data_IF_373338506466
#
_entry.id   IF_373338506466
#
_cell.length_a   1.000
_cell.length_b   1.000
_cell.length_c   1.000
_cell.angle_alpha   90.00
_cell.angle_beta   90.00
_cell.angle_gamma   90.00
#
_symmetry.space_group_name_H-M   'P 1'
#
loop_
_entity.id
_entity.type
_entity.pdbx_description
1 polymer ?
#
# COMPACT_ATOMS: atom_id res chain seq x y z
N UNK A 1 19.88 -38.20 11.09
CA UNK A 1 20.19 -38.18 9.39
C UNK A 1 19.25 -39.50 9.08
N UNK A 2 17.85 -38.90 8.52
CA UNK A 2 16.45 -39.05 8.02
C UNK A 2 15.93 -37.85 6.84
N UNK A 3 16.11 -37.77 5.93
CA UNK A 3 14.92 -37.38 5.08
C UNK A 3 13.88 -37.99 5.12
N UNK A 4 12.34 -37.40 5.07
CA UNK A 4 11.48 -37.40 4.76
C UNK A 4 10.99 -36.67 3.59
N UNK A 5 10.26 -36.94 2.85
CA UNK A 5 9.60 -36.32 1.46
C UNK A 5 8.57 -35.87 1.36
N UNK A 6 8.89 -34.86 0.62
CA UNK A 6 7.47 -33.41 0.32
C UNK A 6 6.65 -33.87 -0.55
N UNK A 7 5.47 -34.42 -0.15
CA UNK A 7 4.43 -34.83 -1.09
C UNK A 7 3.95 -33.77 -2.22
N UNK A 8 4.01 -33.07 -3.48
CA UNK A 8 3.67 -32.55 -4.47
C UNK A 8 1.47 -32.89 -4.66
N UNK A 9 0.81 -32.01 -3.88
CA UNK A 9 -0.32 -31.84 -4.37
C UNK A 9 -0.77 -31.14 -5.68
N UNK A 10 -1.28 -31.86 -6.78
CA UNK A 10 -1.76 -30.97 -8.28
C UNK A 10 -3.11 -30.20 -8.05
N UNK A 11 -3.26 -29.46 -8.29
CA UNK A 11 -4.67 -28.59 -7.97
C UNK A 11 -4.98 -28.65 -9.58
N UNK A 12 -6.00 -29.46 -9.84
CA UNK A 12 -7.06 -29.94 -11.06
C UNK A 12 -7.37 -28.69 -11.84
N UNK A 13 -7.38 -28.19 -12.99
CA UNK A 13 -8.39 -27.07 -13.54
C UNK A 13 -9.37 -27.84 -13.76
N UNK A 14 -10.53 -26.84 -13.75
CA UNK A 14 -12.32 -26.94 -14.21
C UNK A 14 -12.33 -25.97 -14.98
N UNK A 15 -12.28 -26.44 -16.25
CA UNK A 15 -12.97 -25.54 -17.45
C UNK A 15 -14.48 -25.22 -17.58
N UNK A 16 -14.70 -24.54 -17.49
CA UNK A 16 -16.08 -24.08 -18.12
C UNK A 16 -16.10 -22.85 -19.05
N UNK A 17 -16.82 -23.81 -20.08
CA UNK A 17 -16.79 -22.57 -21.63
C UNK A 17 -18.32 -21.90 -21.40
N UNK A 18 -18.22 -20.92 -21.33
CA UNK A 18 -19.47 -20.01 -22.09
C UNK A 18 -19.49 -19.02 -22.91
N UNK A 19 -19.22 -20.07 -24.74
CA UNK A 19 -19.34 -19.05 -25.74
C UNK A 19 -20.70 -18.28 -25.95
N UNK A 20 -20.80 -16.74 -26.21
CA UNK A 20 -22.14 -16.22 -26.81
C UNK A 20 -21.43 -15.02 -27.67
N UNK A 21 -20.79 -15.40 -29.30
CA UNK A 21 -21.44 -14.22 -30.23
C UNK A 21 -20.94 -12.75 -30.19
N UNK A 22 -20.36 -12.24 -30.50
CA UNK A 22 -20.56 -11.16 -31.16
C UNK A 22 -21.16 -10.33 -32.71
N UNK A 23 -22.24 -9.15 -32.48
CA UNK A 23 -22.56 -8.91 -33.37
C UNK A 23 -22.89 -7.26 -33.63
N UNK A 24 -22.55 -6.57 -34.72
CA UNK A 24 -23.02 -5.40 -35.06
C UNK A 24 -22.00 -4.47 -35.41
N UNK A 25 -21.27 -3.62 -36.94
CA UNK A 25 -20.74 -3.90 -37.54
C UNK A 25 -19.78 -2.68 -37.58
N UNK A 26 -19.10 -2.18 -38.30
CA UNK A 26 -17.88 -1.57 -38.63
C UNK A 26 -19.18 -0.57 -40.13
N UNK A 27 -18.78 0.95 -39.94
CA UNK A 27 -19.41 1.77 -41.01
C UNK A 27 -18.40 2.28 -41.80
N UNK A 28 -18.17 2.01 -42.83
CA UNK A 28 -17.29 2.37 -43.59
C UNK A 28 -17.83 3.88 -44.46
N UNK A 29 -17.68 4.65 -44.90
CA UNK A 29 -17.58 4.98 -46.29
C UNK A 29 -16.84 6.74 -46.20
N UNK A 30 -15.80 7.09 -47.41
CA UNK A 30 -15.63 8.05 -48.35
C UNK A 30 -14.90 9.50 -47.82
N UNK A 31 -13.63 8.60 -48.41
CA UNK A 31 -12.40 9.77 -49.26
C UNK A 31 -13.77 10.57 -50.06
N UNK A 32 -12.95 11.72 -49.96
CA UNK A 32 -13.63 12.95 -51.07
C UNK A 32 -12.43 13.54 -51.51
N UNK A 33 -11.56 13.16 -52.52
CA UNK A 33 -10.36 13.43 -53.27
C UNK A 33 -11.04 14.74 -54.42
N UNK A 34 -10.70 16.22 -54.00
CA UNK A 34 -10.70 16.72 -55.25
C UNK A 34 -9.55 17.38 -55.69
N UNK A 35 -8.83 17.21 -56.80
CA UNK A 35 -8.04 18.12 -57.55
C UNK A 35 -8.16 18.93 -58.37
N UNK A 36 -7.00 20.03 -58.70
CA UNK A 36 -6.97 21.52 -59.44
C UNK A 36 -7.04 22.39 -58.56
N UNK A 37 -6.68 23.56 -59.06
CA UNK A 37 -5.08 24.22 -60.05
C UNK A 37 -4.49 24.64 -59.89
N UNK A 38 -3.40 24.19 -60.27
CA UNK A 38 -2.28 25.22 -60.67
C UNK A 38 -2.34 26.54 -60.79
N UNK A 39 -2.15 27.75 -60.27
CA UNK A 39 -1.80 29.03 -61.03
C UNK A 39 -0.14 29.76 -59.94
N UNK A 40 0.64 30.00 -60.99
CA UNK A 40 2.36 30.36 -61.02
C UNK A 40 1.82 32.25 -60.46
N UNK A 41 2.80 32.56 -59.96
CA UNK A 41 2.73 33.93 -59.94
C UNK A 41 4.53 34.46 -59.15
N UNK A 42 4.97 34.65 -59.21
CA UNK A 42 5.97 35.78 -58.97
C UNK A 42 6.05 36.74 -58.22
N UNK A 43 6.76 36.72 -56.85
CA UNK A 43 6.76 37.85 -56.20
C UNK A 43 7.67 37.78 -54.84
N UNK A 44 8.81 38.09 -55.02
CA UNK A 44 9.58 39.56 -54.35
C UNK A 44 10.03 38.95 -52.73
N UNK A 45 11.33 38.41 -52.75
CA UNK A 45 12.35 39.06 -51.67
C UNK A 45 11.74 39.63 -50.60
N UNK A 46 11.99 38.64 -49.30
CA UNK A 46 12.43 39.12 -47.98
C UNK A 46 13.22 38.22 -47.25
N UNK A 47 14.22 38.48 -47.42
CA UNK A 47 15.27 37.82 -46.23
C UNK A 47 15.52 38.37 -45.10
N UNK A 48 14.22 38.26 -44.04
CA UNK A 48 14.52 38.96 -42.36
C UNK A 48 14.96 37.56 -41.70
N UNK A 49 16.56 37.90 -41.39
CA UNK A 49 16.95 37.13 -40.71
C UNK A 49 16.07 36.72 -38.93
N UNK A 50 15.60 35.36 -39.07
CA UNK A 50 15.59 34.88 -37.53
C UNK A 50 16.81 33.62 -37.26
N UNK A 51 17.75 35.01 -37.02
CA UNK A 51 18.52 34.35 -36.19
C UNK A 51 18.61 35.10 -34.69
N UNK A 52 18.95 34.06 -33.30
CA UNK A 52 18.56 34.58 -32.26
C UNK A 52 17.59 34.75 -31.51
N UNK A 53 16.71 33.45 -31.81
CA UNK A 53 15.69 33.29 -30.40
C UNK A 53 16.02 31.97 -30.48
N UNK A 54 17.40 31.34 -29.74
CA UNK A 54 17.66 29.66 -29.28
C UNK A 54 18.90 30.08 -27.80
N UNK A 55 18.28 31.40 -26.98
CA UNK A 55 19.40 31.08 -25.99
C UNK A 55 18.31 32.01 -25.15
N UNK A 56 17.87 31.42 -23.62
CA UNK A 56 17.33 31.94 -22.68
C UNK A 56 15.61 30.99 -22.66
N UNK A 57 15.74 29.40 -22.71
CA UNK A 57 15.37 28.49 -21.74
C UNK A 57 16.61 28.31 -20.27
N UNK A 58 16.52 29.26 -19.49
CA UNK A 58 16.96 28.35 -18.18
C UNK A 58 16.23 27.02 -18.15
N UNK A 59 16.47 25.98 -17.83
CA UNK A 59 16.31 24.75 -18.08
C UNK A 59 15.07 24.79 -16.78
N UNK A 60 13.86 24.54 -16.51
CA UNK A 60 13.38 24.88 -14.76
C UNK A 60 13.64 23.44 -14.83
N UNK A 61 14.41 22.19 -14.51
CA UNK A 61 14.64 21.17 -14.16
C UNK A 61 14.44 21.50 -12.53
N UNK A 62 13.25 21.47 -12.35
CA UNK A 62 12.16 21.19 -11.27
C UNK A 62 12.79 19.58 -10.60
N UNK A 63 13.52 19.32 -10.34
CA UNK A 63 14.08 17.90 -9.51
C UNK A 63 13.66 18.79 -8.68
N UNK A 64 12.74 18.04 -7.80
CA UNK A 64 12.33 17.86 -6.24
C UNK A 64 13.56 17.29 -5.71
N UNK A 65 13.97 17.56 -5.02
CA UNK A 65 15.45 16.83 -4.45
C UNK A 65 15.03 15.48 -3.96
N UNK A 66 16.09 15.00 -4.28
CA UNK A 66 16.13 13.42 -3.56
C UNK A 66 16.01 12.98 -2.35
N UNK A 67 14.87 12.42 -2.13
CA UNK A 67 14.32 12.13 -0.55
C UNK A 67 15.49 11.80 0.38
N UNK A 68 16.25 10.94 -0.21
CA UNK A 68 17.34 10.26 0.35
C UNK A 68 18.63 11.40 0.79
N UNK A 69 18.86 11.90 0.06
CA UNK A 69 20.02 13.60 0.02
C UNK A 69 20.34 13.29 1.47
N UNK A 70 21.79 13.21 1.81
CA UNK A 70 21.90 13.26 2.94
C UNK A 70 21.81 12.30 4.04
N UNK A 71 20.58 11.19 3.83
CA UNK A 71 21.07 10.12 4.69
C UNK A 71 22.01 8.98 4.21
N UNK A 72 22.39 8.77 5.68
CA UNK A 72 23.25 7.30 5.50
C UNK A 72 22.98 6.06 5.92
N UNK A 73 23.12 5.00 4.85
CA UNK A 73 22.47 3.83 5.19
C UNK A 73 23.31 3.84 7.22
N UNK A 74 22.62 2.76 7.99
CA UNK A 74 22.88 2.51 8.86
C UNK A 74 22.45 0.46 8.30
N UNK A 75 21.95 0.42 8.26
CA UNK A 75 20.92 -0.98 8.48
C UNK A 75 20.48 -0.94 6.92
N UNK A 76 21.36 -2.20 5.93
CA UNK A 76 19.64 -2.08 4.67
C UNK A 76 19.54 -4.16 4.20
N UNK A 77 18.57 -4.35 3.79
CA UNK A 77 18.23 -6.04 3.48
C UNK A 77 17.57 -6.02 2.62
N UNK A 78 17.58 -7.11 1.73
CA UNK A 78 16.92 -7.23 0.94
C UNK A 78 15.89 -8.65 0.07
N UNK A 79 16.18 -9.56 1.73
CA UNK A 79 15.37 -10.44 1.39
C UNK A 79 14.17 -10.63 1.68
N UNK A 80 13.41 -11.95 1.13
CA UNK A 80 11.98 -12.03 1.14
C UNK A 80 11.28 -11.46 2.17
N UNK A 81 11.81 -11.94 3.14
CA UNK A 81 11.21 -11.73 4.75
C UNK A 81 12.50 -11.38 5.56
N UNK A 82 13.12 -10.60 5.28
CA UNK A 82 14.21 -9.85 5.78
C UNK A 82 13.45 -8.97 7.12
N UNK A 83 14.15 -8.64 8.18
CA UNK A 83 13.38 -7.58 9.05
C UNK A 83 14.53 -7.01 9.71
N UNK A 84 14.44 -5.67 9.99
CA UNK A 84 14.98 -4.46 11.20
C UNK A 84 14.57 -4.04 11.73
N UNK A 85 15.00 -4.06 13.19
CA UNK A 85 14.40 -3.16 14.31
C UNK A 85 14.75 -1.70 14.30
N UNK A 86 13.28 -1.15 13.71
CA UNK A 86 13.99 0.73 13.94
C UNK A 86 13.91 1.44 14.89
N UNK A 87 13.12 0.95 16.30
CA UNK A 87 12.83 1.50 17.58
C UNK A 87 12.67 0.54 18.11
N UNK A 88 12.23 0.88 19.59
CA UNK A 88 11.56 -0.49 20.71
C UNK A 88 10.63 -0.63 19.93
N UNK A 89 10.08 -1.70 19.97
CA UNK A 89 9.16 -2.54 19.39
C UNK A 89 8.66 -2.10 18.14
N UNK A 90 9.17 -1.67 17.17
CA UNK A 90 8.95 -1.56 15.66
C UNK A 90 10.01 -2.28 14.89
N UNK A 91 9.48 -3.02 14.52
CA UNK A 91 9.92 -4.16 13.57
C UNK A 91 9.68 -3.75 11.61
N UNK A 92 10.72 -3.61 10.80
CA UNK A 92 10.84 -2.90 9.55
C UNK A 92 10.51 -4.45 8.65
N UNK A 93 9.87 -4.77 8.38
CA UNK A 93 9.45 -6.15 7.67
C UNK A 93 9.93 -5.79 5.85
N UNK A 94 10.15 -6.53 5.11
CA UNK A 94 10.41 -6.99 3.40
C UNK A 94 9.17 -7.48 3.12
N UNK A 95 8.78 -8.38 3.63
CA UNK A 95 7.20 -8.73 3.15
C UNK A 95 7.06 -9.19 1.70
N UNK A 96 7.83 -10.10 1.37
CA UNK A 96 7.76 -10.10 0.01
C UNK A 96 6.89 -11.64 -0.11
N UNK A 97 5.63 -11.40 0.51
CA UNK A 97 4.70 -12.39 0.43
C UNK A 97 4.05 -13.11 -0.69
N UNK A 98 3.73 -12.17 -1.61
CA UNK A 98 3.24 -13.17 -2.87
C UNK A 98 4.43 -13.78 -3.39
N UNK A 99 5.31 -12.89 -4.17
CA UNK A 99 6.31 -13.64 -4.82
C UNK A 99 7.80 -12.72 -4.81
N UNK A 100 8.69 -13.62 -4.87
CA UNK A 100 10.35 -12.79 -5.08
C UNK A 100 10.66 -12.63 -6.39
N UNK A 101 9.95 -13.33 -7.54
CA UNK A 101 10.59 -13.51 -8.84
C UNK A 101 9.99 -12.19 -9.21
N UNK A 102 10.80 -11.39 -10.34
CA UNK A 102 10.50 -10.64 -10.90
C UNK A 102 10.82 -8.94 -10.16
N UNK A 103 11.06 -9.49 -8.21
CA UNK A 103 11.17 -8.19 -7.51
C UNK A 103 12.65 -7.61 -7.12
N UNK A 104 12.48 -7.12 -7.46
CA UNK A 104 13.89 -6.14 -6.48
C UNK A 104 13.34 -5.42 -5.49
N UNK A 105 13.31 -5.75 -3.93
CA UNK A 105 12.98 -4.89 -2.83
C UNK A 105 14.14 -4.88 -1.91
N UNK A 106 14.30 -3.90 -1.18
CA UNK A 106 15.33 -3.37 -0.18
C UNK A 106 14.75 -2.52 0.76
N UNK A 107 14.62 -2.99 2.09
CA UNK A 107 14.45 -1.78 3.18
C UNK A 107 15.63 -1.78 4.06
N UNK A 108 15.96 -0.43 4.37
CA UNK A 108 17.03 0.21 5.04
C UNK A 108 16.28 0.88 6.34
N UNK A 109 17.29 1.00 7.42
CA UNK A 109 17.40 2.22 8.37
C UNK A 109 18.50 2.56 8.30
N UNK A 110 18.13 3.97 8.62
CA UNK A 110 19.51 5.47 8.20
C UNK A 110 20.00 5.60 9.90
N UNK A 111 20.88 6.41 10.22
CA UNK A 111 21.67 6.79 10.85
C UNK A 111 20.78 8.03 11.99
N UNK A 112 20.28 8.29 11.12
CA UNK A 112 18.93 9.57 11.93
C UNK A 112 17.77 8.95 12.22
N UNK A 113 17.87 7.33 12.46
CA UNK A 113 16.15 6.83 12.72
C UNK A 113 15.15 6.63 12.15
N UNK A 114 15.33 7.68 10.56
CA UNK A 114 14.75 7.28 9.66
C UNK A 114 14.33 5.79 8.78
N UNK A 115 13.57 5.56 8.39
CA UNK A 115 14.07 3.82 7.63
C UNK A 115 12.79 4.28 6.26
N UNK A 116 13.43 3.20 5.29
CA UNK A 116 12.43 3.10 4.09
C UNK A 116 12.64 1.85 3.32
N UNK A 117 11.83 2.12 2.43
CA UNK A 117 11.52 0.60 1.59
C UNK A 117 11.43 1.17 0.03
N UNK A 118 12.02 0.27 -0.90
CA UNK A 118 12.42 0.59 -2.33
C UNK A 118 12.01 -0.56 -3.10
N UNK A 119 11.20 -0.42 -3.91
CA UNK A 119 11.10 -1.86 -4.59
C UNK A 119 10.65 -1.31 -6.27
N UNK A 120 11.11 -2.63 -7.12
CA UNK A 120 10.63 -2.56 -8.59
C UNK A 120 10.23 -3.80 -9.00
N UNK A 121 9.01 -4.36 -9.17
CA UNK A 121 8.41 -5.52 -9.58
C UNK A 121 7.88 -4.99 -11.02
N UNK A 122 8.46 -6.17 -11.80
CA UNK A 122 8.25 -6.76 -13.21
C UNK A 122 6.57 -7.19 -12.96
N UNK A 123 6.54 -7.98 -14.63
CA UNK A 123 5.55 -8.93 -14.38
C UNK A 123 5.70 -10.63 -13.81
N UNK A 124 5.18 -10.86 -12.63
CA UNK A 124 6.05 -12.00 -12.14
C UNK A 124 4.30 -12.68 -13.04
N UNK A 125 2.98 -12.42 -13.49
CA UNK A 125 1.98 -12.92 -13.40
C UNK A 125 1.23 -13.16 -12.05
N UNK A 126 2.00 -12.63 -10.91
CA UNK A 126 1.24 -13.60 -9.35
C UNK A 126 0.25 -12.23 -8.76
N UNK A 127 -1.06 -12.52 -9.13
CA UNK A 127 -1.83 -11.99 -8.67
C UNK A 127 -2.29 -11.08 -7.62
N UNK A 128 -1.51 -11.40 -6.32
CA UNK A 128 -1.29 -11.14 -4.97
C UNK A 128 -0.47 -10.08 -5.20
N UNK A 129 0.08 -8.95 -3.57
CA UNK A 129 0.86 -8.16 -3.93
C UNK A 129 1.90 -8.74 -2.97
N UNK A 130 3.06 -7.29 -3.15
CA UNK A 130 4.23 -7.65 -1.67
C UNK A 130 3.55 -6.10 -0.65
N UNK A 131 4.28 -6.43 0.92
CA UNK A 131 3.73 -5.53 1.65
C UNK A 131 4.84 -5.66 2.38
N UNK A 132 5.82 -4.21 1.99
CA UNK A 132 6.94 -3.64 3.13
C UNK A 132 6.12 -2.71 3.68
N UNK A 133 6.34 -3.12 5.39
CA UNK A 133 5.92 -2.25 6.29
C UNK A 133 6.23 -2.18 7.16
N UNK A 134 5.96 -1.53 8.17
CA UNK A 134 6.57 -0.97 10.06
C UNK A 134 5.31 -1.22 10.69
N UNK A 135 5.73 -2.61 11.56
CA UNK A 135 4.88 -3.08 12.40
C UNK A 135 5.12 -2.84 14.05
N UNK A 136 4.00 -2.35 14.54
CA UNK A 136 4.24 -2.24 16.09
C UNK A 136 3.08 -3.34 17.23
N UNK A 137 3.76 -4.38 17.77
CA UNK A 137 2.89 -5.21 18.41
C UNK A 137 3.47 -6.71 17.93
N UNK A 138 2.23 -7.22 17.88
CA UNK A 138 2.70 -9.00 16.59
C UNK A 138 1.50 -9.55 16.27
N UNK A 139 1.65 -9.38 14.71
CA UNK A 139 0.98 -10.22 13.83
C UNK A 139 0.29 -11.22 14.51
N UNK A 140 -0.85 -11.99 13.48
CA UNK A 140 -1.12 -13.48 13.94
C UNK A 140 -0.15 -14.31 13.23
N UNK A 141 0.63 -13.85 12.09
CA UNK A 141 1.54 -14.72 12.08
C UNK A 141 3.31 -14.98 13.05
N UNK A 142 3.23 -14.53 13.83
CA UNK A 142 4.03 -14.37 14.99
C UNK A 142 4.95 -13.09 14.39
N UNK A 143 5.38 -12.43 13.94
CA UNK A 143 6.23 -11.10 13.47
C UNK A 143 6.12 -10.34 14.21
N UNK A 144 7.03 -9.56 14.99
CA UNK A 144 6.81 -8.33 16.08
C UNK A 144 7.51 -8.46 17.28
N UNK A 145 7.17 -8.08 18.57
CA UNK A 145 7.84 -8.52 19.52
C UNK A 145 6.63 -8.32 20.70
N UNK A 146 7.50 -9.33 22.25
CA UNK A 146 6.31 -9.53 23.25
C UNK A 146 6.79 -8.28 23.94
N UNK A 147 6.49 -7.71 24.81
CA UNK A 147 6.41 -7.07 26.58
C UNK A 147 5.83 -5.56 25.84
N UNK A 148 5.17 -5.16 24.58
CA UNK A 148 4.79 -3.65 24.42
C UNK A 148 3.08 -3.59 24.84
N UNK A 149 2.57 -2.38 24.62
CA UNK A 149 1.13 -1.95 24.48
C UNK A 149 0.68 -2.52 23.83
N UNK A 150 0.62 -3.28 22.26
CA UNK A 150 0.07 -4.15 21.64
C UNK A 150 0.77 -5.68 21.70
N UNK A 151 -0.15 -6.80 21.99
CA UNK A 151 -1.26 -7.21 21.41
C UNK A 151 -1.82 -6.37 23.31
N UNK A 152 -3.43 -6.00 22.37
CA UNK A 152 -4.51 -5.69 23.77
C UNK A 152 -5.75 -6.12 23.43
N UNK A 153 -6.39 -6.42 24.27
CA UNK A 153 -8.41 -6.89 24.15
C UNK A 153 -8.68 -5.57 23.45
N UNK A 154 -9.76 -5.29 23.59
CA UNK A 154 -10.34 -4.25 22.44
C UNK A 154 -11.31 -3.76 23.81
N UNK A 155 -11.57 -4.10 24.93
CA UNK A 155 -12.35 -3.39 26.14
C UNK A 155 -11.01 -2.71 26.78
N UNK A 156 -9.73 -2.92 27.01
CA UNK A 156 -8.85 -2.37 27.19
C UNK A 156 -8.13 -1.39 26.69
N UNK A 157 -8.57 -0.91 25.32
CA UNK A 157 -8.34 -0.10 24.26
C UNK A 157 -8.99 1.11 24.29
N UNK A 158 -9.03 2.16 25.03
CA UNK A 158 -9.78 3.42 25.49
C UNK A 158 -9.34 4.81 24.57
N UNK A 159 -8.29 4.32 23.83
CA UNK A 159 -7.56 5.43 23.01
C UNK A 159 -6.61 4.68 22.19
N UNK A 160 -6.71 4.78 20.60
CA UNK A 160 -5.88 4.36 19.84
C UNK A 160 -5.10 5.21 18.84
N UNK A 161 -4.28 6.48 18.58
CA UNK A 161 -3.49 7.22 17.77
C UNK A 161 -2.46 6.79 17.17
N UNK A 162 -2.52 6.92 15.74
CA UNK A 162 -1.44 6.83 14.80
C UNK A 162 -0.95 8.38 14.54
N UNK A 163 0.37 8.71 14.54
CA UNK A 163 0.85 10.16 14.24
C UNK A 163 1.99 9.55 13.16
N UNK A 164 2.21 9.82 11.66
CA UNK A 164 2.65 9.36 10.85
C UNK A 164 3.55 10.69 9.88
N UNK A 165 4.68 10.67 9.60
CA UNK A 165 5.40 11.56 8.63
C UNK A 165 5.98 10.99 7.71
N UNK A 166 5.68 10.77 6.38
CA UNK A 166 5.64 9.80 5.41
C UNK A 166 5.99 10.81 3.69
N UNK A 167 7.13 10.04 3.49
CA UNK A 167 7.34 10.76 2.10
C UNK A 167 6.88 9.78 0.97
N UNK A 168 6.21 9.23 -0.16
CA UNK A 168 6.97 8.21 -1.01
C UNK A 168 6.52 8.60 -2.44
N UNK A 169 7.04 7.95 -3.14
CA UNK A 169 6.61 8.00 -4.76
C UNK A 169 6.79 6.58 -5.49
N UNK A 170 5.54 6.56 -6.34
CA UNK A 170 5.26 5.14 -7.41
C UNK A 170 5.96 5.84 -8.64
N UNK A 171 6.91 5.55 -8.85
CA UNK A 171 7.59 5.85 -9.73
C UNK A 171 7.34 4.91 -11.54
N UNK A 172 6.77 3.67 -10.95
CA UNK A 172 6.21 2.84 -12.36
C UNK A 172 4.40 2.25 -11.72
N UNK A 173 3.89 3.06 -12.17
CA UNK A 173 1.85 3.06 -11.40
C UNK A 173 1.86 2.39 -12.80
N UNK A 174 2.38 1.21 -13.47
CA UNK A 174 1.18 0.65 -14.28
C UNK A 174 0.57 -0.30 -14.04
N UNK A 175 0.86 -0.95 -12.95
CA UNK A 175 0.22 -1.85 -12.18
C UNK A 175 -0.26 -1.50 -10.67
N UNK A 176 -1.44 -2.11 -9.45
CA UNK A 176 -1.78 -1.55 -8.63
C UNK A 176 -1.07 -1.61 -7.49
N UNK A 177 -1.32 -0.45 -6.48
CA UNK A 177 -0.56 -0.20 -5.18
C UNK A 177 -1.62 0.63 -4.15
N UNK A 178 -1.40 0.43 -3.14
CA UNK A 178 -1.96 1.20 -2.03
C UNK A 178 -1.10 1.02 -0.53
N UNK A 179 -1.09 2.78 -0.20
CA UNK A 179 -0.68 3.13 0.82
C UNK A 179 -1.56 3.01 1.91
N UNK A 180 -0.99 2.14 3.12
CA UNK A 180 -2.46 1.72 3.58
C UNK A 180 -1.62 1.43 5.60
N UNK A 181 -2.75 1.36 6.01
CA UNK A 181 -3.16 1.23 7.14
C UNK A 181 -3.43 -0.29 7.66
N UNK A 182 -2.74 -1.28 8.02
CA UNK A 182 -3.63 -2.97 8.23
C UNK A 182 -3.24 -3.17 9.93
N UNK A 183 -4.35 -3.55 10.51
CA UNK A 183 -4.71 -4.66 11.67
C UNK A 183 -5.62 -5.89 11.57
N UNK A 184 -5.14 -6.16 12.64
CA UNK A 184 -5.80 -7.95 12.43
C UNK A 184 -6.57 -7.50 13.88
N UNK A 185 -7.73 -8.42 14.46
CA UNK A 185 -8.35 -8.68 15.42
C UNK A 185 -8.57 -10.06 15.14
N UNK A 186 -7.74 -10.47 16.61
CA UNK A 186 -8.28 -12.30 16.86
C UNK A 186 -8.88 -12.97 17.94
N UNK A 187 -8.90 -14.37 18.28
CA UNK A 187 -9.50 -14.77 19.29
C UNK A 187 -8.93 -14.81 20.54
N UNK A 188 -7.54 -14.93 20.05
CA UNK A 188 -6.36 -15.85 20.98
C UNK A 188 -5.45 -14.55 20.90
N UNK A 189 -4.53 -14.12 21.61
CA UNK A 189 -3.36 -12.93 21.78
C UNK A 189 -2.49 -13.62 21.23
N UNK A 190 -1.97 -12.49 19.84
CA UNK A 190 -0.80 -13.40 19.23
C UNK A 190 0.59 -13.40 19.93
N UNK A 191 1.31 -13.69 19.88
CA UNK A 191 2.52 -13.82 20.58
C UNK A 191 3.70 -14.24 19.95
N UNK A 192 5.05 -13.30 19.71
CA UNK A 192 6.05 -13.93 18.64
C UNK A 192 6.44 -14.84 18.50
N UNK A 193 6.99 -15.68 17.42
CA UNK A 193 7.36 -16.79 17.01
C UNK A 193 5.96 -18.09 16.99
N UNK A 194 4.78 -17.45 17.23
CA UNK A 194 3.31 -17.85 17.19
C UNK A 194 2.76 -17.57 16.26
N UNK A 195 2.50 -18.92 15.33
CA UNK A 195 1.19 -18.61 14.45
C UNK A 195 0.04 -19.20 14.63
N UNK A 196 -0.82 -18.12 14.64
CA UNK A 196 -2.42 -18.12 15.10
C UNK A 196 -2.96 -17.72 13.98
N UNK A 197 -2.67 -17.36 13.04
CA UNK A 197 -3.59 -16.47 11.79
C UNK A 197 -5.06 -17.08 11.74
N UNK A 198 -5.02 -18.69 11.81
CA UNK A 198 -6.52 -19.31 11.85
C UNK A 198 -7.69 -18.81 12.95
N UNK A 199 -6.96 -17.54 13.62
CA UNK A 199 -7.97 -17.02 14.66
C UNK A 199 -8.27 -15.89 14.49
N UNK A 200 -7.56 -15.27 13.11
CA UNK A 200 -8.25 -13.78 13.03
C UNK A 200 -9.58 -13.58 12.47
N UNK A 201 -10.54 -12.54 13.11
CA UNK A 201 -11.92 -12.30 13.22
C UNK A 201 -12.04 -11.33 11.88
N UNK A 202 -11.39 -10.49 12.19
CA UNK A 202 -11.28 -9.38 11.13
C UNK A 202 -9.86 -8.77 10.87
N UNK A 203 -9.92 -8.25 9.79
CA UNK A 203 -8.74 -7.41 8.93
C UNK A 203 -9.02 -5.60 8.57
N UNK A 204 -8.58 -4.80 9.34
CA UNK A 204 -8.81 -3.52 9.07
C UNK A 204 -8.15 -2.73 8.45
N UNK A 205 -8.41 -2.28 7.27
CA UNK A 205 -7.21 -1.50 6.45
C UNK A 205 -7.93 0.00 6.03
N UNK A 206 -6.77 1.00 6.64
CA UNK A 206 -7.13 1.84 5.88
C UNK A 206 -6.50 2.51 5.25
N UNK A 207 -6.99 3.31 3.43
CA UNK A 207 -6.45 3.39 2.31
C UNK A 207 -6.26 4.97 2.42
N UNK A 208 -5.43 5.40 1.73
CA UNK A 208 -4.75 6.92 1.95
C UNK A 208 -4.44 7.28 0.40
N UNK A 209 -3.53 6.61 0.17
CA UNK A 209 -3.77 6.51 -1.26
C UNK A 209 -3.26 5.18 -2.58
N UNK A 210 -3.36 5.60 -3.60
CA UNK A 210 -3.97 3.96 -4.46
C UNK A 210 -3.93 4.06 -5.79
N UNK A 211 -3.18 3.05 -6.59
CA UNK A 211 -3.81 3.16 -8.10
C UNK A 211 -4.21 1.39 -8.33
N UNK A 212 -5.99 1.55 -9.03
CA UNK A 212 -6.07 0.45 -8.46
C UNK A 212 -7.63 0.71 -8.22
N UNK A 213 -8.53 -0.48 -8.10
CA UNK A 213 -9.77 -0.32 -7.61
C UNK A 213 -10.34 -1.12 -6.16
N UNK A 214 -10.24 -0.04 -5.38
CA UNK A 214 -10.41 -0.32 -3.74
C UNK A 214 -11.68 -1.34 -3.99
N UNK A 215 -12.28 -1.92 -3.01
CA UNK A 215 -13.56 -2.86 -2.94
C UNK A 215 -14.27 -1.98 -3.04
N UNK A 216 -14.93 -1.24 -4.15
CA UNK A 216 -16.46 -0.54 -4.47
C UNK A 216 -16.22 0.72 -3.50
N UNK A 217 -17.85 1.42 -4.38
CA UNK A 217 -17.95 2.47 -3.25
C UNK A 217 -19.31 2.25 -3.13
N UNK A 218 -20.00 1.44 -1.99
CA UNK A 218 -21.06 2.17 -1.65
C UNK A 218 -20.68 3.36 -0.68
N UNK A 219 -20.25 4.64 -1.40
CA UNK A 219 -20.03 5.88 -0.67
C UNK A 219 -21.27 6.17 0.33
N UNK A 220 -21.80 5.59 0.95
CA UNK A 220 -22.98 5.86 1.60
C UNK A 220 -22.62 5.83 3.11
N UNK A 221 -22.05 4.72 3.69
CA UNK A 221 -21.56 5.28 4.89
C UNK A 221 -20.06 5.84 5.26
N UNK A 222 -20.07 6.79 5.67
CA UNK A 222 -19.25 8.07 5.82
C UNK A 222 -18.43 8.10 7.57
N UNK A 223 -17.54 7.91 7.87
CA UNK A 223 -16.91 8.19 9.20
C UNK A 223 -15.62 9.75 8.83
N UNK A 224 -15.95 10.35 9.93
CA UNK A 224 -14.65 11.74 10.04
C UNK A 224 -14.26 11.80 10.85
N UNK A 225 -12.83 12.04 10.28
CA UNK A 225 -11.18 11.84 11.23
C UNK A 225 -10.83 13.31 11.39
N UNK A 226 -10.30 14.19 12.37
CA UNK A 226 -9.92 14.91 12.36
C UNK A 226 -9.86 15.86 10.57
N UNK A 227 -10.89 16.09 10.37
CA UNK A 227 -11.70 16.66 9.31
C UNK A 227 -11.31 16.08 7.71
N UNK A 228 -11.04 15.01 7.81
CA UNK A 228 -10.87 14.08 6.60
C UNK A 228 -12.07 13.18 6.55
N UNK A 229 -12.56 12.55 5.53
CA UNK A 229 -14.01 11.26 5.55
C UNK A 229 -13.53 10.50 4.43
N UNK A 230 -13.91 9.40 5.27
CA UNK A 230 -13.81 8.12 5.02
C UNK A 230 -14.72 7.17 3.99
N UNK A 231 -14.83 6.59 3.35
CA UNK A 231 -15.81 6.35 3.09
C UNK A 231 -15.67 4.48 3.46
N UNK A 232 -16.68 3.96 3.63
CA UNK A 232 -16.56 2.38 4.65
C UNK A 232 -17.51 1.23 3.77
N UNK A 233 -16.74 0.07 3.51
CA UNK A 233 -16.91 -1.12 3.10
C UNK A 233 -16.96 -2.54 3.62
N UNK A 234 -17.82 -3.38 3.97
CA UNK A 234 -17.34 -4.64 4.71
C UNK A 234 -17.47 -5.71 3.96
N UNK A 235 -16.57 -6.68 3.75
CA UNK A 235 -17.50 -8.32 3.51
C UNK A 235 -16.98 -9.10 4.51
N UNK A 236 -18.11 -10.03 4.68
CA UNK A 236 -18.61 -11.26 6.01
C UNK A 236 -18.07 -12.68 5.50
N UNK A 237 -17.32 -12.99 6.25
CA UNK A 237 -16.96 -14.37 6.36
C UNK A 237 -16.14 -15.49 4.89
N UNK A 238 -15.65 -14.43 3.95
CA UNK A 238 -15.77 -15.03 2.86
C UNK A 238 -13.94 -14.26 2.86
N UNK A 239 -12.94 -13.88 3.10
CA UNK A 239 -11.95 -13.17 3.16
C UNK A 239 -10.73 -13.83 3.89
N UNK A 240 -9.33 -13.47 3.41
CA UNK A 240 -8.76 -14.32 3.98
C UNK A 240 -8.68 -16.31 3.16
N UNK A 241 -7.70 -16.75 3.95
CA UNK A 241 -8.08 -18.36 4.10
C UNK A 241 -8.60 -18.67 5.07
N UNK A 242 -8.46 -18.15 6.06
CA UNK A 242 -9.33 -18.62 7.37
C UNK A 242 -11.08 -17.76 7.35
N UNK A 243 -11.57 -16.97 6.39
CA UNK A 243 -13.05 -16.49 6.16
C UNK A 243 -13.22 -15.43 7.58
N UNK A 244 -11.95 -14.79 7.34
CA UNK A 244 -12.05 -13.50 8.17
C UNK A 244 -12.85 -12.72 7.80
N UNK A 245 -13.63 -11.62 7.93
CA UNK A 245 -14.41 -10.33 7.61
C UNK A 245 -13.05 -9.09 7.18
N UNK A 246 -13.60 -8.42 6.16
CA UNK A 246 -12.31 -7.62 5.60
C UNK A 246 -13.37 -6.37 5.72
N UNK A 247 -13.02 -5.19 6.40
CA UNK A 247 -13.20 -3.92 6.47
C UNK A 247 -12.40 -2.82 5.98
N UNK A 248 -12.76 -2.37 5.13
CA UNK A 248 -12.11 -1.52 4.04
C UNK A 248 -12.28 -0.03 4.43
N UNK A 249 -11.64 1.19 4.34
CA UNK A 249 -12.02 2.48 4.89
C UNK A 249 -11.17 3.50 3.95
N UNK A 250 -11.12 3.63 2.84
CA UNK A 250 -10.93 4.70 1.99
C UNK A 250 -10.90 6.15 1.93
N UNK A 251 -9.54 6.70 2.43
CA UNK A 251 -10.12 8.73 2.49
C UNK A 251 -10.36 8.61 1.04
N UNK A 252 -11.53 10.34 1.45
CA UNK A 252 -12.17 10.51 0.28
C UNK A 252 -11.39 11.36 -0.49
N UNK A 253 -10.54 12.12 0.08
CA UNK A 253 -9.47 12.92 -0.21
C UNK A 253 -8.14 12.17 -1.00
N UNK A 254 -8.56 11.37 -1.70
CA UNK A 254 -7.24 10.13 -2.10
C UNK A 254 -5.90 10.94 -2.51
N UNK A 255 -4.59 10.65 -2.28
CA UNK A 255 -3.59 11.04 -2.59
C UNK A 255 -3.23 11.88 -0.81
N UNK A 256 -3.96 12.22 -0.20
CA UNK A 256 -4.02 12.71 1.60
C UNK A 256 -3.26 11.80 2.54
N UNK A 257 -2.27 11.62 3.02
CA UNK A 257 -2.00 10.81 3.99
C UNK A 257 -1.74 11.64 5.36
N UNK A 258 -3.06 11.62 6.35
CA UNK A 258 -2.98 12.48 7.56
C UNK A 258 -1.79 11.94 8.25
N UNK A 259 -1.67 13.21 8.71
CA UNK A 259 0.06 13.02 9.89
C UNK A 259 -0.58 12.66 11.33
N UNK A 260 -1.95 12.43 11.17
CA UNK A 260 -2.76 11.87 12.67
C UNK A 260 -3.83 11.33 12.42
N UNK A 261 -4.16 10.20 13.17
CA UNK A 261 -5.79 9.29 12.55
C UNK A 261 -5.57 8.36 13.84
N UNK A 262 -7.02 8.59 14.58
CA UNK A 262 -7.79 8.04 15.43
C UNK A 262 -8.07 6.51 14.46
N UNK A 263 -7.21 5.80 15.11
CA UNK A 263 -7.72 4.45 14.84
C UNK A 263 -8.46 4.00 15.04
N UNK A 264 -8.81 4.24 16.53
CA UNK A 264 -10.18 3.57 17.63
C UNK A 264 -11.50 4.11 17.03
N UNK A 265 -11.54 5.10 16.27
CA UNK A 265 -12.11 5.66 15.62
C UNK A 265 -13.35 4.49 14.69
N UNK A 266 -12.01 3.66 13.96
CA UNK A 266 -12.82 2.81 12.89
C UNK A 266 -13.42 1.57 13.47
N UNK A 267 -12.69 0.88 14.64
CA UNK A 267 -12.73 0.08 15.65
C UNK A 267 -14.02 -0.07 16.62
N UNK A 268 -14.32 1.47 16.72
CA UNK A 268 -15.68 2.06 17.25
C UNK A 268 -17.30 1.65 16.28
N UNK A 269 -16.92 2.18 14.89
CA UNK A 269 -17.41 2.17 13.89
C UNK A 269 -17.93 1.00 13.57
N UNK A 270 -17.20 0.16 13.11
CA UNK A 270 -17.18 -1.62 13.02
C UNK A 270 -17.99 -1.93 14.22
N UNK A 271 -17.93 -1.66 15.40
CA UNK A 271 -18.26 -2.27 16.72
C UNK A 271 -19.60 -1.83 17.41
N UNK A 272 -19.76 -0.78 16.14
CA UNK A 272 -21.36 -0.10 16.59
C UNK A 272 -22.43 -0.40 16.11
N UNK A 273 -22.18 -1.42 14.81
CA UNK A 273 -22.93 -1.98 13.89
C UNK A 273 -22.34 -3.51 13.38
N UNK A 274 -21.56 -4.39 13.98
CA UNK A 274 -21.61 -5.90 14.58
C UNK A 274 -21.66 -5.98 15.47
N UNK A 275 -21.21 -5.02 16.66
CA UNK A 275 -21.21 -6.07 18.02
C UNK A 275 -19.95 -6.64 17.87
N UNK A 276 -18.86 -5.99 17.94
CA UNK A 276 -17.13 -6.68 18.31
C UNK A 276 -17.40 -7.29 19.70
N UNK A 277 -16.73 -8.84 19.91
CA UNK A 277 -16.24 -9.26 20.82
C UNK A 277 -15.83 -8.27 21.38
N UNK A 278 -15.88 -7.78 22.79
CA UNK A 278 -14.61 -6.85 23.36
C UNK A 278 -13.21 -7.47 23.87
N UNK A 279 -13.60 -8.69 23.69
CA UNK A 279 -12.58 -10.12 24.47
C UNK A 279 -11.54 -10.00 22.79
N UNK A 280 -11.78 -9.50 22.11
CA UNK A 280 -10.65 -9.70 20.81
C UNK A 280 -9.86 -9.17 20.51
N UNK A 281 -8.62 -9.37 20.44
CA UNK A 281 -7.31 -8.84 21.07
C UNK A 281 -6.64 -8.31 19.13
N UNK A 282 -6.44 -7.05 19.45
CA UNK A 282 -5.77 -6.32 18.42
C UNK A 282 -3.86 -6.44 18.63
N UNK A 283 -3.35 -7.27 17.80
CA UNK A 283 -2.31 -7.84 17.39
C UNK A 283 -1.32 -6.63 17.37
N UNK A 284 -1.53 -6.14 16.51
CA UNK A 284 -0.10 -5.06 15.74
C UNK A 284 -1.11 -3.86 15.16
N UNK A 285 -0.21 -2.60 14.83
CA UNK A 285 -0.61 -1.78 14.05
C UNK A 285 0.57 -1.57 12.65
N UNK A 286 0.30 -1.51 11.66
CA UNK A 286 1.07 -1.92 10.59
C UNK A 286 0.85 -0.97 9.21
N UNK A 287 1.76 -0.26 8.59
CA UNK A 287 1.67 0.66 7.71
C UNK A 287 3.05 0.13 6.29
N UNK A 288 2.49 0.43 5.88
CA UNK A 288 2.79 0.20 4.21
C UNK A 288 2.85 0.40 2.99
N UNK A 289 3.33 0.40 1.55
CA UNK A 289 2.56 0.55 0.29
C UNK A 289 2.77 -1.26 0.19
N UNK A 290 1.41 -1.73 -0.27
CA UNK A 290 0.95 -3.17 -0.92
C UNK A 290 1.19 -2.57 -2.04
N UNK A 291 1.89 -3.54 -2.87
CA UNK A 291 2.26 -3.33 -4.33
C UNK A 291 2.39 -4.82 -5.33
N UNK A 292 1.96 -4.59 -6.25
CA UNK A 292 1.49 -5.54 -7.32
C UNK A 292 2.16 -5.50 -8.77
N UNK A 293 2.66 -6.48 -9.35
CA UNK A 293 3.29 -6.57 -10.70
C UNK A 293 3.07 -5.26 -11.37
N UNK A 294 4.80 -4.95 -12.21
CA UNK A 294 4.26 -3.54 -13.01
C UNK A 294 4.03 -2.28 -12.41
N UNK A 295 4.98 -2.43 -10.95
CA UNK A 295 5.00 -1.31 -10.08
C UNK A 295 6.10 -1.09 -9.44
N UNK A 296 6.89 0.40 -9.52
CA UNK A 296 8.14 0.80 -9.00
C UNK A 296 7.94 1.64 -8.35
N UNK A 297 8.80 1.89 -6.78
CA UNK A 297 8.77 3.66 -5.88
C UNK A 297 9.03 3.24 -4.80
N UNK A 298 9.31 4.08 -3.71
CA UNK A 298 10.20 3.81 -2.59
C UNK A 298 9.06 4.63 -1.73
N UNK A 299 9.25 4.35 -0.28
CA UNK A 299 8.46 5.05 0.67
C UNK A 299 9.70 5.59 2.14
N UNK A 300 9.43 6.32 2.82
CA UNK A 300 10.66 6.97 3.46
C UNK A 300 9.85 7.42 4.76
N UNK A 301 9.51 6.68 5.90
CA UNK A 301 9.19 6.97 7.15
C UNK A 301 9.77 8.09 7.96
N UNK A 302 9.58 8.99 8.64
CA UNK A 302 10.75 10.00 8.78
C UNK A 302 9.94 9.62 10.10
N UNK A 303 8.88 9.34 10.50
CA UNK A 303 7.86 9.51 11.82
C UNK A 303 6.71 8.31 11.61
N UNK A 304 7.05 7.23 12.80
CA UNK A 304 5.90 6.46 13.04
C UNK A 304 5.46 6.36 14.68
N UNK A 305 4.68 6.76 14.97
CA UNK A 305 4.37 6.41 16.31
C UNK A 305 2.78 6.25 17.17
N UNK A 306 2.86 5.49 17.83
CA UNK A 306 1.36 5.31 18.33
C UNK A 306 1.37 5.35 19.77
N UNK A 307 0.34 5.95 19.77
CA UNK A 307 -0.43 6.88 21.44
C UNK A 307 -1.77 5.56 21.99
N UNK A 308 -1.28 4.95 22.89
CA UNK A 308 -2.26 3.78 23.22
C UNK A 308 -2.59 3.95 24.57
N UNK A 309 -4.16 3.97 25.20
CA UNK A 309 -4.17 4.70 26.35
C UNK A 309 -3.56 5.94 26.97
N UNK A 310 -2.84 6.73 26.04
CA UNK A 310 -2.49 8.08 26.12
C UNK A 310 -0.62 7.77 26.58
N UNK A 311 -0.10 6.89 26.42
CA UNK A 311 1.17 6.22 26.28
C UNK A 311 1.68 6.28 24.75
N UNK A 312 2.66 6.79 25.07
CA UNK A 312 3.31 6.76 23.71
C UNK A 312 4.32 6.05 23.42
N UNK A 313 4.50 5.51 22.13
CA UNK A 313 5.68 5.05 21.54
C UNK A 313 6.09 5.38 20.29
N UNK A 314 7.14 5.31 20.13
CA UNK A 314 7.72 6.40 18.66
C UNK A 314 8.98 5.50 17.64
N UNK A 315 8.72 5.67 16.93
CA UNK A 315 9.88 5.61 15.55
C UNK A 315 10.29 6.08 14.55
N UNK A 316 11.40 6.53 13.69
CA UNK A 316 11.55 7.71 12.97
C UNK A 316 12.79 8.52 13.55
N UNK A 317 12.85 9.35 13.15
CA UNK A 317 13.62 11.01 13.44
C UNK A 317 13.07 11.46 14.75
N UNK A 318 14.24 11.41 15.68
CA UNK A 318 13.84 12.00 17.57
C UNK A 318 14.56 13.43 17.42
#
# INVERSE_FOLDING_TARGET
>A
MKQNEFTRMRVSTCFLSASLSPEYPQMSLRACACQHARRRGLCLILLITVACLALLFPGCRSSKPDPFAGLVIKESKTGQYDEIKVAPGFLLLSNMWATIDETNQKICLYEDGSYSWEWQRGDSGVGNPNYPEVIYGVKPWGQGSDGLLLPKQLKDISSLLMELDFDYKVTNQTGWWYATVEFFLTDEKPTPGQDIHGKTTDEIMIYFDWKGDPIGPEFKNRIENEGYSYAWTRREGNWGDAGWNYSQFSIVEKGTIPDKVDLKLFLDHINSIYGLSNDLWLGAVEFGIMYYDQTAGWGLVKKFDLVINGERVSSGRQ
#
